data_IF_202753279286
#
_entry.id   IF_202753279286
#
_cell.length_a   1.000
_cell.length_b   1.000
_cell.length_c   1.000
_cell.angle_alpha   90.00
_cell.angle_beta   90.00
_cell.angle_gamma   90.00
#
_symmetry.space_group_name_H-M   'P 1'
#
loop_
_entity.id
_entity.type
_entity.pdbx_description
1 polymer ?
#
# COMPACT_ATOMS: atom_id res chain seq x y z
N UNK A 1 15.96 26.19 -2.29
CA UNK A 1 14.98 25.17 -2.54
C UNK A 1 15.09 23.88 -2.97
N UNK A 2 15.38 22.81 -1.83
CA UNK A 2 15.77 21.29 -2.45
C UNK A 2 14.53 21.02 -3.02
N UNK A 3 15.04 20.62 -4.45
CA UNK A 3 13.77 19.85 -5.34
C UNK A 3 13.61 18.89 -4.62
N UNK A 4 12.03 18.81 -4.47
CA UNK A 4 11.16 17.74 -3.67
C UNK A 4 11.18 16.38 -4.44
N UNK A 5 12.27 15.55 -4.17
CA UNK A 5 12.52 14.18 -5.14
C UNK A 5 11.30 13.42 -4.68
N UNK A 6 10.24 13.20 -5.85
CA UNK A 6 9.16 12.39 -5.39
C UNK A 6 9.73 10.60 -5.40
N UNK A 7 8.74 9.77 -3.82
CA UNK A 7 9.49 8.52 -4.31
C UNK A 7 9.27 7.50 -5.20
N UNK A 8 10.34 6.67 -5.55
CA UNK A 8 10.59 6.31 -7.33
C UNK A 8 9.33 5.16 -7.27
N UNK A 9 9.16 4.35 -6.60
CA UNK A 9 8.32 3.27 -6.28
C UNK A 9 7.72 2.74 -5.30
N UNK A 10 6.63 2.64 -4.79
CA UNK A 10 5.40 2.05 -4.53
C UNK A 10 4.99 0.91 -4.43
N UNK A 11 4.71 -0.06 -3.83
CA UNK A 11 3.94 -1.11 -3.79
C UNK A 11 3.19 -1.53 -3.49
N UNK A 12 1.97 -1.73 -3.54
CA UNK A 12 0.58 -1.69 -2.88
C UNK A 12 -0.59 -2.98 -3.70
N UNK A 13 -0.87 -3.10 -2.62
CA UNK A 13 -2.43 -3.80 -2.53
C UNK A 13 -2.89 -4.64 -0.79
N UNK A 14 -3.51 -5.88 -1.46
CA UNK A 14 -4.16 -6.34 -0.15
C UNK A 14 -3.39 -7.16 0.72
N UNK A 15 -3.65 -7.39 1.86
CA UNK A 15 -2.63 -8.39 2.51
C UNK A 15 -2.54 -9.60 2.69
N UNK A 16 -1.37 -10.15 2.39
CA UNK A 16 -1.00 -10.81 2.40
C UNK A 16 -0.53 -11.50 0.91
N UNK A 17 -1.01 -10.31 -0.12
CA UNK A 17 -0.87 -10.39 -1.74
C UNK A 17 0.87 -10.36 -1.69
N UNK A 18 1.76 -10.12 -1.27
CA UNK A 18 3.38 -10.48 -1.18
C UNK A 18 4.36 -8.95 -1.38
N UNK A 19 3.80 -8.22 -0.97
CA UNK A 19 3.90 -6.50 -1.07
C UNK A 19 5.82 -6.46 -0.90
N UNK A 20 5.84 -6.77 0.47
CA UNK A 20 7.36 -6.55 1.23
C UNK A 20 8.04 -7.54 0.42
N UNK A 21 8.03 -8.90 -0.04
CA UNK A 21 8.90 -9.80 -0.81
C UNK A 21 9.10 -9.09 -1.90
N UNK A 22 8.13 -8.48 -2.39
CA UNK A 22 8.28 -7.34 -3.90
C UNK A 22 9.36 -6.38 -3.65
N UNK A 23 9.29 -5.47 -2.63
CA UNK A 23 10.04 -4.62 -2.11
C UNK A 23 11.35 -4.71 -1.97
N UNK A 24 11.56 -6.14 -1.43
CA UNK A 24 12.87 -6.29 -1.40
C UNK A 24 13.65 -6.41 -2.25
N UNK A 25 12.94 -7.39 -3.51
CA UNK A 25 13.17 -7.56 -4.54
C UNK A 25 13.49 -6.25 -5.75
N UNK A 26 12.80 -5.27 -5.59
CA UNK A 26 12.86 -4.20 -5.99
C UNK A 26 13.97 -3.05 -5.94
N UNK A 27 14.42 -3.63 -4.52
CA UNK A 27 15.60 -2.99 -3.42
C UNK A 27 16.77 -3.32 -4.13
N UNK A 28 16.78 -4.78 -4.30
CA UNK A 28 17.92 -5.53 -4.56
C UNK A 28 18.06 -4.91 -6.11
N UNK A 29 17.14 -5.10 -7.30
CA UNK A 29 17.00 -5.08 -8.31
C UNK A 29 17.58 -4.01 -9.05
N UNK A 30 17.20 -3.09 -8.30
CA UNK A 30 17.22 -1.05 -9.25
C UNK A 30 18.10 -0.61 -7.52
N UNK A 31 18.51 -0.94 -6.96
CA UNK A 31 19.68 -0.24 -6.11
C UNK A 31 18.29 1.15 -5.12
N UNK A 32 17.47 0.87 -4.89
CA UNK A 32 16.48 1.62 -4.33
C UNK A 32 16.84 1.57 -2.95
N UNK A 33 16.48 2.30 -1.83
CA UNK A 33 16.36 2.29 -0.53
C UNK A 33 15.48 2.01 -0.48
N UNK A 34 14.77 0.49 0.66
CA UNK A 34 13.32 -0.36 1.06
C UNK A 34 12.72 0.47 2.10
N UNK A 35 11.62 1.37 1.96
CA UNK A 35 10.84 1.75 2.71
C UNK A 35 10.03 0.16 3.87
N UNK A 36 9.59 -0.37 4.48
CA UNK A 36 9.15 -0.99 4.61
C UNK A 36 7.88 -1.07 5.26
N UNK A 37 7.03 -1.64 5.30
CA UNK A 37 5.80 -0.72 6.32
C UNK A 37 6.15 -0.76 7.90
N UNK A 38 6.15 0.34 8.74
CA UNK A 38 6.37 0.30 9.75
C UNK A 38 4.77 0.20 10.88
N UNK A 39 5.42 -0.86 11.08
CA UNK A 39 3.96 -1.20 12.20
C UNK A 39 4.56 -0.63 13.63
N UNK A 40 4.95 0.91 13.85
CA UNK A 40 4.30 1.33 15.20
C UNK A 40 3.36 1.15 16.38
N UNK A 41 3.09 0.26 17.05
CA UNK A 41 1.51 0.32 16.99
C UNK A 41 2.03 -0.33 19.06
N UNK A 42 2.61 0.15 19.55
CA UNK A 42 3.13 0.11 20.99
C UNK A 42 1.67 0.33 21.87
N UNK A 43 0.48 1.04 21.66
CA UNK A 43 -0.87 0.87 21.83
C UNK A 43 -1.52 -0.30 21.53
N UNK A 44 -1.01 -1.12 20.78
CA UNK A 44 -1.90 -2.43 20.46
C UNK A 44 -2.95 -2.26 19.31
N UNK A 45 -3.42 -0.78 18.75
CA UNK A 45 -4.32 -0.41 18.06
C UNK A 45 -4.95 -1.46 17.30
N UNK A 46 -4.24 -1.66 16.08
CA UNK A 46 -4.55 -2.97 15.64
C UNK A 46 -5.53 -4.35 16.65
N UNK A 47 -4.74 -4.50 17.25
CA UNK A 47 -5.06 -5.97 18.16
C UNK A 47 -6.60 -5.65 18.54
N UNK A 48 -6.87 -4.16 19.63
CA UNK A 48 -7.82 -3.27 19.90
C UNK A 48 -9.04 -3.11 18.89
N UNK A 49 -8.64 -3.02 17.32
CA UNK A 49 -9.89 -2.65 16.58
C UNK A 49 -10.08 -4.16 16.08
N UNK A 50 -9.05 -4.92 15.89
CA UNK A 50 -10.50 -6.54 15.77
C UNK A 50 -11.06 -6.68 17.15
N UNK A 51 -10.94 -6.62 17.86
CA UNK A 51 -11.81 -6.57 19.12
C UNK A 51 -13.40 -6.06 19.08
N UNK A 52 -12.90 -4.55 19.19
CA UNK A 52 -13.87 -4.13 19.04
C UNK A 52 -13.88 -2.46 17.81
N UNK A 53 -14.26 -3.11 16.75
CA UNK A 53 -14.21 -1.86 15.26
C UNK A 53 -14.58 -0.62 15.52
N UNK A 54 -15.73 -0.61 15.65
CA UNK A 54 -16.36 0.95 15.75
C UNK A 54 -15.52 1.26 17.09
N UNK A 55 -14.77 1.44 18.28
CA UNK A 55 -14.02 2.10 19.29
C UNK A 55 -13.25 2.36 18.95
N UNK A 56 -12.29 1.73 17.81
CA UNK A 56 -10.85 1.63 17.62
C UNK A 56 -10.66 2.14 16.10
N UNK A 57 -11.64 1.96 15.36
CA UNK A 57 -11.56 2.29 14.16
C UNK A 57 -10.86 3.62 13.63
N UNK A 58 -10.88 4.76 14.48
CA UNK A 58 -10.71 5.96 14.03
C UNK A 58 -9.08 6.60 15.42
N UNK A 59 -9.03 5.80 16.05
CA UNK A 59 -7.65 5.96 17.09
C UNK A 59 -6.76 5.14 15.66
N UNK A 60 -6.77 3.79 15.70
CA UNK A 60 -6.60 2.87 14.58
C UNK A 60 -5.68 4.02 13.50
N UNK A 61 -6.74 4.29 12.83
CA UNK A 61 -6.60 4.89 11.03
C UNK A 61 -5.67 5.99 11.14
N UNK A 62 -5.70 7.17 12.55
CA UNK A 62 -5.22 7.91 12.55
C UNK A 62 -3.80 7.92 13.15
N UNK A 63 -3.77 6.79 13.43
CA UNK A 63 -2.28 6.28 13.83
C UNK A 63 -1.38 6.08 12.69
N UNK A 64 -1.73 4.96 11.84
CA UNK A 64 -1.32 4.34 10.71
C UNK A 64 -1.22 5.90 9.45
N UNK A 65 -2.14 6.62 9.72
CA UNK A 65 -1.81 7.30 8.57
C UNK A 65 -1.02 8.24 9.29
N UNK A 66 -0.50 8.56 10.25
CA UNK A 66 0.50 9.54 10.50
C UNK A 66 1.87 9.03 10.28
N UNK A 67 1.81 7.88 10.76
CA UNK A 67 3.14 6.92 10.71
C UNK A 67 3.48 6.89 9.33
N UNK A 68 2.47 6.58 8.45
CA UNK A 68 2.50 6.78 7.06
C UNK A 68 3.09 7.60 6.51
N UNK A 69 2.13 8.65 6.69
CA UNK A 69 2.73 10.27 6.30
C UNK A 69 4.66 10.76 6.69
N UNK A 70 5.21 10.08 8.08
CA UNK A 70 6.29 10.64 8.25
C UNK A 70 7.23 9.41 7.61
N UNK A 71 6.90 8.05 7.38
CA UNK A 71 7.64 7.52 6.45
C UNK A 71 7.83 8.34 5.31
N UNK A 72 6.59 8.24 4.32
CA UNK A 72 6.44 9.20 2.99
C UNK A 72 7.39 10.43 2.68
N UNK A 73 7.34 11.02 3.92
CA UNK A 73 8.02 12.41 4.09
C UNK A 73 9.57 11.48 3.80
N UNK A 74 10.10 10.80 4.35
CA UNK A 74 11.61 10.59 4.71
C UNK A 74 12.18 9.63 3.62
N UNK A 75 11.05 9.11 2.91
CA UNK A 75 11.43 8.02 1.41
C UNK A 75 11.12 9.52 0.43
N UNK A 76 10.85 10.40 0.63
CA UNK A 76 10.56 11.61 -0.59
C UNK A 76 11.80 12.64 -0.42
N UNK A 77 12.38 12.73 0.73
CA UNK A 77 13.77 13.43 1.19
C UNK A 77 14.95 12.31 0.30
N UNK A 78 14.96 10.90 0.33
CA UNK A 78 15.73 10.22 -0.38
C UNK A 78 15.66 10.47 -1.72
N UNK A 79 14.81 9.92 -2.23
CA UNK A 79 14.34 10.19 -3.75
C UNK A 79 14.62 8.57 -4.10
N UNK A 80 15.31 8.28 -4.23
CA UNK A 80 15.45 6.75 -5.11
C UNK A 80 15.01 5.60 -3.52
N UNK A 81 13.63 5.92 -3.43
CA UNK A 81 12.90 4.91 -2.49
C UNK A 81 12.31 4.05 -3.09
N UNK A 82 11.70 2.83 -2.25
CA UNK A 82 10.81 1.80 -2.85
C UNK A 82 10.35 1.47 -1.66
N UNK A 83 8.54 1.52 -1.13
CA UNK A 83 7.63 1.35 -0.19
C UNK A 83 6.88 0.17 -0.01
N UNK A 84 6.71 0.04 0.79
CA UNK A 84 5.44 -1.13 1.08
C UNK A 84 4.43 -0.79 1.58
N UNK A 85 3.29 0.59 1.12
CA UNK A 85 2.04 1.08 0.67
C UNK A 85 2.46 2.30 0.93
N UNK A 86 1.78 3.17 0.58
CA UNK A 86 2.13 4.80 0.29
C UNK A 86 1.01 5.50 1.23
N UNK A 87 1.00 6.58 1.84
CA UNK A 87 -0.21 7.37 2.39
C UNK A 87 -2.09 7.21 1.47
N UNK A 88 -1.23 7.29 0.19
CA UNK A 88 -2.46 7.11 -0.81
C UNK A 88 -3.63 6.02 -0.77
N UNK A 89 -3.06 4.81 -0.24
CA UNK A 89 -3.66 3.70 0.21
C UNK A 89 -4.43 4.06 1.25
N UNK A 90 -4.33 4.76 2.71
CA UNK A 90 -5.09 5.16 3.62
C UNK A 90 -6.44 5.23 3.25
N UNK A 91 -6.94 6.46 2.49
CA UNK A 91 -8.23 6.35 2.00
C UNK A 91 -8.87 5.19 1.80
N UNK A 92 -8.76 4.17 1.38
CA UNK A 92 -9.08 2.59 0.96
C UNK A 92 -9.41 2.15 2.14
N UNK A 93 -9.16 2.36 3.08
CA UNK A 93 -9.34 1.51 4.96
C UNK A 93 -10.19 2.54 5.01
N UNK A 94 -10.33 3.72 5.63
CA UNK A 94 -11.07 4.81 5.87
C UNK A 94 -12.62 4.59 5.26
N UNK A 95 -12.74 4.36 4.12
CA UNK A 95 -13.79 4.50 2.96
C UNK A 95 -14.31 3.25 3.31
N UNK A 96 -13.85 2.01 3.18
CA UNK A 96 -14.52 0.52 3.66
C UNK A 96 -14.74 0.92 5.22
N UNK A 97 -14.04 0.90 6.43
CA UNK A 97 -14.59 1.38 8.02
C UNK A 97 -15.58 2.18 7.79
N UNK A 98 -16.44 3.55 6.65
CA UNK A 98 -17.23 3.94 7.00
C UNK A 98 -18.33 2.94 6.40
N UNK A 99 -18.06 2.61 4.91
CA UNK A 99 -19.37 1.81 4.75
C UNK A 99 -19.95 0.64 5.45
N UNK A 100 -18.93 0.15 6.33
CA UNK A 100 -19.07 -0.44 7.16
C UNK A 100 -19.47 0.02 8.72
N UNK A 101 -19.59 0.96 8.58
CA UNK A 101 -20.44 1.72 9.90
C UNK A 101 -19.04 1.59 11.29
N UNK A 102 -18.03 1.36 10.74
CA UNK A 102 -16.14 1.00 12.19
C UNK A 102 -16.20 2.25 12.12
N UNK A 103 -16.10 3.21 10.97
CA UNK A 103 -16.32 4.85 11.76
C UNK A 103 -17.35 5.61 11.25
N UNK A 104 -17.78 6.56 11.71
CA UNK A 104 -18.64 7.56 12.40
C UNK A 104 -19.08 8.62 11.07
N UNK A 105 -19.69 8.72 10.09
CA UNK A 105 -19.34 9.90 9.16
C UNK A 105 -18.92 11.56 9.77
N UNK A 106 -18.88 12.03 10.96
CA UNK A 106 -17.90 12.84 11.48
C UNK A 106 -16.79 12.83 11.58
N UNK A 107 -16.18 11.32 12.23
CA UNK A 107 -15.19 10.69 12.35
C UNK A 107 -14.08 10.66 11.21
N UNK A 108 -14.90 10.06 9.88
CA UNK A 108 -14.53 9.91 8.73
C UNK A 108 -14.42 11.55 7.56
N UNK A 109 -14.92 12.46 8.51
CA UNK A 109 -14.94 13.73 7.92
C UNK A 109 -13.62 14.53 8.42
N UNK A 110 -13.72 13.83 9.81
CA UNK A 110 -12.16 14.95 10.17
C UNK A 110 -11.03 14.07 9.61
N UNK A 111 -11.20 12.62 9.92
CA UNK A 111 -9.94 11.73 9.00
C UNK A 111 -9.64 12.35 7.54
N UNK A 112 -10.51 12.48 6.93
CA UNK A 112 -10.54 12.55 5.38
C UNK A 112 -9.64 14.04 5.09
N UNK A 113 -10.39 15.17 6.15
CA UNK A 113 -9.79 16.59 5.85
C UNK A 113 -8.18 16.29 6.27
N UNK A 114 -7.70 15.74 7.39
CA UNK A 114 -6.58 15.92 8.11
C UNK A 114 -5.81 14.59 6.80
N UNK A 115 -6.26 13.73 6.14
CA UNK A 115 -5.41 13.12 4.80
C UNK A 115 -4.86 13.88 4.10
N UNK A 116 -6.25 14.51 3.43
CA UNK A 116 -5.93 15.63 2.23
C UNK A 116 -4.92 16.93 2.41
N UNK A 117 -5.30 17.34 4.05
CA UNK A 117 -4.23 18.31 4.28
C UNK A 117 -2.90 17.84 4.14
N UNK A 118 -2.74 16.69 4.48
CA UNK A 118 -1.47 15.57 4.81
C UNK A 118 -0.70 15.76 3.36
N UNK A 119 -1.61 15.20 2.28
CA UNK A 119 -1.76 15.24 0.46
C UNK A 119 -1.28 16.44 0.03
N UNK A 120 -1.26 17.21 0.06
CA UNK A 120 -0.86 18.88 -0.44
C UNK A 120 0.70 18.94 -0.16
N UNK A 121 1.47 18.21 1.43
CA UNK A 121 2.52 18.39 1.03
C UNK A 121 3.56 16.62 0.70
N UNK A 122 3.30 16.13 -0.11
CA UNK A 122 3.62 14.93 -0.56
C UNK A 122 3.37 14.84 -1.82
N UNK A 123 4.53 14.25 -2.93
CA UNK A 123 3.94 14.23 -4.46
C UNK A 123 3.72 12.68 -4.70
N UNK A 124 2.69 12.35 -5.75
CA UNK A 124 2.50 11.08 -5.84
C UNK A 124 4.58 10.50 -6.40
N UNK A 125 4.17 8.71 -6.33
CA UNK A 125 5.22 8.01 -6.30
C UNK A 125 5.15 7.72 -7.99
N UNK A 126 6.14 8.08 -8.77
CA UNK A 126 6.93 7.81 -10.17
C UNK A 126 6.45 6.51 -10.31
N UNK A 127 6.19 5.62 -9.67
CA UNK A 127 5.46 4.41 -10.11
C UNK A 127 4.66 3.64 -9.13
N UNK A 128 3.48 3.83 -8.97
CA UNK A 128 2.83 2.60 -8.33
C UNK A 128 2.78 1.33 -9.44
N UNK A 129 2.92 -0.14 -8.45
CA UNK A 129 2.88 -1.15 -8.68
C UNK A 129 1.78 -1.72 -8.24
N UNK A 130 0.74 -2.09 -8.04
CA UNK A 130 0.04 -2.45 -7.88
C UNK A 130 -0.63 -3.90 -7.93
N UNK A 131 -0.28 -4.88 -6.76
CA UNK A 131 -0.44 -6.09 -6.90
C UNK A 131 -1.86 -6.56 -6.54
N UNK A 132 -2.38 -7.28 -7.99
CA UNK A 132 -4.03 -7.80 -7.82
C UNK A 132 -3.47 -9.57 -7.52
N UNK A 133 -4.75 -9.36 -6.90
CA UNK A 133 -4.90 -11.27 -6.40
C UNK A 133 -6.31 -11.53 -5.43
N UNK A 134 -7.03 -12.77 -5.93
CA UNK A 134 -7.68 -13.70 -5.44
C UNK A 134 -8.05 -13.36 -4.25
N UNK A 135 -9.29 -13.39 -3.49
CA UNK A 135 -9.19 -13.30 -2.10
C UNK A 135 -8.96 -14.94 -1.40
N UNK A 136 -9.33 -15.73 -1.94
CA UNK A 136 -8.73 -17.09 -1.22
C UNK A 136 -7.77 -17.22 -1.87
N UNK A 137 -6.91 -17.03 -2.44
CA UNK A 137 -5.44 -16.90 -2.20
C UNK A 137 -4.47 -15.93 -1.16
N UNK A 138 -5.33 -14.75 -0.97
CA UNK A 138 -4.94 -14.03 -0.08
C UNK A 138 -4.94 -14.27 1.24
N UNK A 139 -6.22 -14.59 1.84
CA UNK A 139 -6.22 -16.25 2.50
C UNK A 139 -5.50 -16.64 3.17
N UNK A 140 -5.61 -17.85 1.89
CA UNK A 140 -4.07 -19.05 2.22
C UNK A 140 -2.72 -18.31 2.68
N UNK A 141 -2.11 -17.43 1.78
CA UNK A 141 -0.80 -16.74 2.16
C UNK A 141 -0.86 -16.05 3.60
N UNK A 142 -2.07 -15.23 4.09
CA UNK A 142 -2.37 -14.97 5.36
C UNK A 142 -1.94 -15.46 6.42
N UNK A 143 -2.45 -17.02 5.92
CA UNK A 143 -2.51 -18.36 7.09
C UNK A 143 -1.55 -18.73 7.07
N UNK A 144 -0.56 -18.93 5.83
CA UNK A 144 1.01 -19.31 5.65
C UNK A 144 1.46 -18.67 6.66
N UNK A 145 1.63 -17.60 6.47
CA UNK A 145 2.53 -16.44 6.98
C UNK A 145 2.11 -16.67 8.94
N UNK A 146 0.92 -16.84 9.11
CA UNK A 146 0.30 -17.16 10.80
C UNK A 146 0.57 -16.04 11.24
N UNK A 147 0.29 -14.36 11.08
CA UNK A 147 0.70 -13.57 12.24
C UNK A 147 -1.36 -13.94 12.85
N UNK A 148 -0.85 -13.93 14.33
CA UNK A 148 -2.15 -13.88 14.91
C UNK A 148 -3.10 -12.63 14.47
N UNK A 149 -2.98 -11.74 14.63
CA UNK A 149 -4.22 -10.65 14.72
C UNK A 149 -4.38 -10.75 13.44
N UNK A 150 -4.14 -11.53 12.45
CA UNK A 150 -4.64 -11.13 10.95
C UNK A 150 -5.40 -12.53 10.25
N UNK A 151 -4.82 -13.88 11.23
CA UNK A 151 -5.71 -15.14 11.16
C UNK A 151 -6.89 -15.73 11.55
N UNK A 152 -7.13 -14.80 12.60
CA UNK A 152 -8.72 -15.15 13.06
C UNK A 152 -9.31 -13.79 12.71
N UNK A 153 -9.04 -12.84 11.67
CA UNK A 153 -10.36 -12.32 10.78
C UNK A 153 -11.21 -13.18 9.83
N UNK A 154 -12.42 -12.69 9.93
CA UNK A 154 -13.06 -13.26 9.04
C UNK A 154 -13.23 -13.21 7.16
N UNK A 155 -13.38 -14.00 6.72
CA UNK A 155 -13.36 -13.82 5.11
C UNK A 155 -13.98 -12.70 4.68
N UNK A 156 -15.09 -12.28 5.50
CA UNK A 156 -15.76 -11.50 4.84
C UNK A 156 -14.79 -9.79 4.95
N UNK A 157 -14.24 -9.72 5.82
CA UNK A 157 -13.62 -8.82 5.92
C UNK A 157 -12.10 -8.47 4.92
N UNK A 158 -11.82 -9.48 4.48
CA UNK A 158 -11.21 -9.54 3.28
C UNK A 158 -11.36 -9.51 1.68
N UNK A 159 -12.53 -10.58 1.43
CA UNK A 159 -13.44 -9.91 0.33
C UNK A 159 -13.63 -8.00 -0.57
N UNK A 160 -14.20 -7.62 1.30
CA UNK A 160 -14.48 -6.07 1.18
C UNK A 160 -12.81 -5.53 0.76
N UNK A 161 -12.22 -5.86 1.43
CA UNK A 161 -10.80 -4.72 1.50
C UNK A 161 -10.59 -5.01 0.20
N UNK A 162 -10.43 -6.29 -0.54
CA UNK A 162 -10.33 -6.86 -1.57
C UNK A 162 -10.72 -5.62 -3.39
N UNK A 163 -12.02 -5.85 -2.73
CA UNK A 163 -13.01 -5.00 -3.58
C UNK A 163 -12.82 -3.75 -3.64
N UNK A 164 -12.55 -2.99 -2.33
CA UNK A 164 -12.03 -1.63 -2.57
C UNK A 164 -10.89 -1.16 -3.15
N UNK A 165 -9.54 -1.98 -2.98
CA UNK A 165 -8.43 -2.19 -3.59
C UNK A 165 -8.63 -2.24 -5.42
N UNK A 166 -9.54 -2.90 -5.37
CA UNK A 166 -9.71 -3.08 -7.09
C UNK A 166 -10.82 -2.07 -7.73
N UNK A 167 -11.51 -1.32 -7.04
CA UNK A 167 -12.64 -0.07 -6.95
C UNK A 167 -11.50 0.85 -6.91
N UNK A 168 -10.56 1.45 -5.94
CA UNK A 168 -9.43 2.10 -5.79
C UNK A 168 -8.88 2.71 -6.98
N UNK A 169 -8.01 1.62 -7.55
CA UNK A 169 -7.16 1.26 -8.55
C UNK A 169 -7.74 1.32 -10.33
N UNK A 170 -9.26 0.91 -9.79
CA UNK A 170 -9.65 1.09 -11.50
C UNK A 170 -9.56 2.70 -11.58
N UNK A 171 -10.30 3.45 -10.76
CA UNK A 171 -10.36 4.84 -10.71
C UNK A 171 -9.18 5.74 -10.58
N UNK A 172 -7.71 5.28 -10.79
CA UNK A 172 -6.54 5.55 -10.25
C UNK A 172 -6.20 7.14 -11.31
N UNK A 173 -5.86 8.03 -10.64
CA UNK A 173 -5.95 9.77 -11.37
C UNK A 173 -5.04 10.16 -10.41
N UNK A 174 -3.73 9.13 -9.37
CA UNK A 174 -3.18 10.47 -8.65
C UNK A 174 -1.51 10.97 -9.34
N UNK A 175 -1.65 10.80 -10.91
CA UNK A 175 -0.62 11.28 -11.90
C UNK A 175 0.54 11.01 -11.87
N UNK A 176 1.09 9.16 -10.91
CA UNK A 176 1.86 8.70 -11.43
C UNK A 176 1.77 7.48 -12.46
N UNK A 177 2.72 6.83 -12.81
CA UNK A 177 2.35 5.74 -13.61
C UNK A 177 1.81 4.72 -12.92
N UNK A 178 0.60 3.55 -13.37
CA UNK A 178 0.43 2.86 -12.32
C UNK A 178 0.39 1.08 -13.29
N UNK A 179 1.09 0.40 -12.57
CA UNK A 179 1.50 -1.07 -13.15
C UNK A 179 0.76 -2.29 -12.32
N UNK A 180 -0.31 -2.66 -12.92
CA UNK A 180 -1.06 -3.26 -12.49
C UNK A 180 -0.54 -5.32 -12.38
N UNK A 181 0.15 -5.84 -11.31
CA UNK A 181 0.15 -7.23 -12.35
C UNK A 181 -0.57 -8.33 -11.16
N UNK A 182 -1.23 -8.99 -11.89
CA UNK A 182 -1.78 -10.47 -11.42
C UNK A 182 -1.05 -11.63 -10.58
N UNK A 183 -1.02 -11.70 -9.40
CA UNK A 183 0.12 -12.53 -8.60
C UNK A 183 -0.76 -13.59 -8.46
N UNK A 184 -1.80 -14.38 -8.90
CA UNK A 184 -2.21 -15.66 -7.94
C UNK A 184 -1.31 -16.84 -8.08
N UNK A 185 -0.65 -16.90 -9.31
CA UNK A 185 0.09 -18.13 -9.54
C UNK A 185 1.41 -17.77 -9.94
N UNK A 186 2.06 -16.68 -9.29
CA UNK A 186 3.37 -16.06 -9.08
C UNK A 186 3.89 -16.78 -7.24
N UNK A 187 4.91 -16.79 -8.10
CA UNK A 187 5.71 -17.28 -6.22
C UNK A 187 7.43 -16.83 -6.73
N UNK A 188 7.34 -15.53 -6.46
CA UNK A 188 8.46 -14.60 -7.60
C UNK A 188 9.48 -14.46 -5.93
N UNK A 189 9.18 -15.59 -4.93
CA UNK A 189 10.14 -15.17 -4.04
C UNK A 189 10.75 -16.99 -4.16
N UNK A 190 10.27 -18.37 -4.45
CA UNK A 190 11.10 -19.09 -4.37
C UNK A 190 11.16 -19.53 -6.34
N UNK A 191 10.69 -19.19 -7.20
CA UNK A 191 11.21 -19.36 -8.18
C UNK A 191 11.63 -18.28 -9.12
N UNK A 192 12.91 -18.55 -9.56
CA UNK A 192 13.39 -17.36 -10.76
C UNK A 192 12.90 -16.80 -11.69
N UNK A 193 12.24 -17.71 -12.45
CA UNK A 193 11.35 -17.44 -13.70
C UNK A 193 10.16 -16.03 -13.09
N UNK A 194 9.42 -16.08 -12.26
CA UNK A 194 8.59 -15.65 -11.61
C UNK A 194 9.29 -13.93 -11.13
N UNK A 195 10.15 -14.34 -10.43
CA UNK A 195 10.86 -13.13 -9.87
C UNK A 195 11.79 -12.58 -11.46
N UNK A 196 11.99 -12.81 -12.61
CA UNK A 196 12.87 -12.29 -13.44
C UNK A 196 11.01 -11.68 -13.90
N UNK A 197 9.89 -12.32 -14.59
CA UNK A 197 8.89 -11.96 -14.83
C UNK A 197 8.57 -10.29 -14.25
N UNK A 198 8.62 -10.41 -12.53
CA UNK A 198 7.99 -8.77 -11.84
C UNK A 198 9.28 -7.76 -12.25
N UNK A 199 10.21 -8.30 -12.28
CA UNK A 199 11.67 -7.50 -12.77
C UNK A 199 11.87 -6.61 -13.96
N UNK A 200 11.11 -7.67 -14.80
CA UNK A 200 11.14 -6.97 -16.20
C UNK A 200 9.67 -6.25 -16.16
N UNK A 201 8.47 -6.22 -15.73
CA UNK A 201 7.47 -5.74 -15.95
C UNK A 201 7.51 -4.20 -15.00
N UNK A 202 8.51 -4.60 -13.97
CA UNK A 202 9.14 -2.86 -13.28
C UNK A 202 9.68 -1.75 -14.73
N UNK A 203 10.61 -2.94 -14.93
CA UNK A 203 11.73 -2.40 -15.89
C UNK A 203 10.97 -1.70 -17.09
N UNK A 204 10.40 -2.39 -17.69
CA UNK A 204 9.45 -1.32 -18.63
C UNK A 204 9.02 -0.26 -18.52
N UNK A 205 7.56 -0.61 -17.12
CA UNK A 205 7.09 0.67 -16.49
C UNK A 205 8.14 1.40 -16.79
N UNK A 206 9.12 1.91 -15.55
CA UNK A 206 10.40 2.75 -15.65
C UNK A 206 10.45 3.21 -17.11
N UNK A 207 11.39 2.42 -17.88
CA UNK A 207 11.15 2.79 -19.36
C UNK A 207 10.32 3.55 -19.85
N UNK A 208 9.17 3.47 -19.88
CA UNK A 208 8.16 4.40 -20.28
C UNK A 208 7.89 5.43 -19.79
N UNK A 209 7.89 5.21 -18.18
CA UNK A 209 8.25 6.94 -17.54
C UNK A 209 9.41 7.76 -17.87
N UNK A 210 10.50 7.35 -18.28
CA UNK A 210 11.68 7.83 -18.54
C UNK A 210 11.50 8.67 -20.07
N UNK A 211 10.65 7.94 -21.11
CA UNK A 211 10.43 8.12 -22.35
C UNK A 211 9.32 9.12 -22.58
N UNK A 212 7.71 9.44 -21.38
CA UNK A 212 7.09 10.76 -21.37
C UNK A 212 7.89 11.64 -20.86
N UNK A 213 9.16 11.27 -19.69
CA UNK A 213 9.58 13.00 -19.51
C UNK A 213 10.68 13.67 -20.14
N UNK A 214 11.03 12.60 -21.45
CA UNK A 214 11.68 13.02 -22.19
C UNK A 214 11.28 13.62 -23.50
N UNK A 215 10.01 13.39 -23.59
CA UNK A 215 8.81 14.04 -24.17
C UNK A 215 8.19 15.18 -24.14
N UNK A 216 8.35 15.64 -22.96
CA UNK A 216 7.39 16.67 -21.95
C UNK A 216 8.54 18.01 -21.89
#
# INVERSE_FOLDING_TARGET
MEQVKGVEVVVDGVTGVGKSSLVRIISEEFGLKPFSEMFEDENRLLNKFFHDRAKWAFPMQTNFLTNRFKQYCQAMRVGQAVMDRSIYSDRIFARMYLEYGYLKPEEYAVYNNLLETMLEHVVPPKLLVYLKVDTNEAIRRIHKRGRPDEVEVEREYWDHLNQFYESNYREYSLGGELLVIKVDKLDYVHRPEDRAFMVNEIRKAKQVMEFKKASS
#
